data_IF_165958565153
#
_entry.id   IF_165958565153
#
_cell.length_a   1.000
_cell.length_b   1.000
_cell.length_c   1.000
_cell.angle_alpha   90.00
_cell.angle_beta   90.00
_cell.angle_gamma   90.00
#
_symmetry.space_group_name_H-M   'P 1'
#
loop_
_entity.id
_entity.type
_entity.pdbx_description
1 polymer ?
#
# COMPACT_ATOMS: atom_id res chain seq x y z
N UNK A 1 -8.25 31.40 -24.48
CA UNK A 1 -9.24 30.87 -23.27
C UNK A 1 -9.58 29.29 -23.49
N UNK A 2 -9.24 28.91 -24.34
CA UNK A 2 -8.87 27.30 -24.04
C UNK A 2 -8.44 26.62 -23.56
N UNK A 3 -6.98 26.80 -23.37
CA UNK A 3 -6.51 26.25 -22.86
C UNK A 3 -5.83 27.04 -21.54
N UNK A 4 -6.83 27.86 -20.79
CA UNK A 4 -6.21 28.66 -19.53
C UNK A 4 -6.58 26.98 -18.42
N UNK A 5 -7.68 26.64 -18.72
CA UNK A 5 -8.77 25.45 -17.78
C UNK A 5 -7.76 24.45 -17.56
N UNK A 6 -6.84 23.54 -18.81
CA UNK A 6 -6.01 22.19 -19.19
C UNK A 6 -4.79 22.94 -17.95
N UNK A 7 -4.28 24.33 -18.16
CA UNK A 7 -2.97 24.92 -17.29
C UNK A 7 -3.22 25.48 -15.84
N UNK A 8 -4.51 25.37 -15.47
CA UNK A 8 -4.82 25.54 -14.42
C UNK A 8 -5.14 24.27 -13.56
N UNK A 9 -5.61 23.10 -13.77
CA UNK A 9 -5.27 22.01 -13.64
C UNK A 9 -4.46 21.66 -13.23
N UNK A 10 -3.10 21.49 -14.02
CA UNK A 10 -1.91 21.12 -13.82
C UNK A 10 -0.95 22.27 -12.91
N UNK A 11 -1.23 23.70 -12.78
CA UNK A 11 -0.67 24.24 -11.88
C UNK A 11 -1.32 23.86 -10.72
N UNK A 12 -2.77 23.72 -10.02
CA UNK A 12 -3.46 22.68 -8.99
C UNK A 12 -2.78 21.40 -8.82
N UNK A 13 -2.65 20.87 -9.37
CA UNK A 13 -1.40 19.43 -9.32
C UNK A 13 -0.45 19.72 -9.09
N UNK A 14 0.37 20.40 -9.48
CA UNK A 14 1.94 21.05 -8.84
C UNK A 14 1.59 22.07 -7.44
N UNK A 15 0.58 22.98 -7.12
CA UNK A 15 0.72 23.10 -5.47
C UNK A 15 0.30 22.03 -4.88
N UNK A 16 -0.83 21.29 -5.35
CA UNK A 16 -0.85 19.54 -4.39
C UNK A 16 -0.07 18.99 -3.96
N UNK A 17 0.81 18.81 -5.36
CA UNK A 17 2.15 17.93 -4.47
C UNK A 17 3.19 18.79 -3.79
N UNK A 18 3.08 19.46 -3.74
CA UNK A 18 4.27 20.27 -3.37
C UNK A 18 4.04 20.64 -1.77
N UNK A 19 2.40 20.34 -1.11
CA UNK A 19 1.92 20.72 0.10
C UNK A 19 2.41 18.81 0.21
N UNK A 20 1.73 18.02 -0.31
CA UNK A 20 2.71 16.22 0.30
C UNK A 20 3.62 16.83 0.52
N UNK A 21 4.62 16.89 0.15
CA UNK A 21 6.37 17.00 -0.06
C UNK A 21 5.99 17.93 1.80
N UNK A 22 5.87 19.36 1.23
CA UNK A 22 5.98 20.15 2.64
C UNK A 22 5.34 19.34 3.89
N UNK A 23 4.15 18.52 3.83
CA UNK A 23 3.08 17.69 4.87
C UNK A 23 4.13 16.93 5.28
N UNK A 24 4.33 15.76 4.13
CA UNK A 24 5.26 14.57 4.70
C UNK A 24 6.62 14.76 5.88
N UNK A 25 6.90 15.93 4.98
CA UNK A 25 8.29 16.38 5.83
C UNK A 25 8.10 17.04 7.54
N UNK A 26 7.23 17.74 7.54
CA UNK A 26 6.41 18.06 8.75
C UNK A 26 6.12 17.17 9.61
N UNK A 27 5.68 16.11 8.87
CA UNK A 27 5.33 14.74 9.93
C UNK A 27 6.33 13.94 10.12
N UNK A 28 7.92 14.39 9.93
CA UNK A 28 9.18 13.44 10.38
C UNK A 28 9.35 14.34 11.63
N UNK A 29 8.37 15.64 12.20
CA UNK A 29 8.93 16.24 13.61
C UNK A 29 7.73 15.76 14.68
N UNK A 30 7.14 15.59 15.77
CA UNK A 30 6.41 15.84 16.61
C UNK A 30 5.81 17.13 16.65
N UNK A 31 6.50 18.25 16.47
CA UNK A 31 6.20 19.36 16.98
C UNK A 31 5.45 20.23 15.64
N UNK A 32 5.67 19.42 14.76
CA UNK A 32 5.17 19.77 13.41
C UNK A 32 4.29 19.26 12.70
N UNK A 33 4.11 17.64 13.51
CA UNK A 33 3.24 16.79 12.60
C UNK A 33 1.37 17.07 12.48
N UNK A 34 0.93 18.00 13.40
CA UNK A 34 -0.38 17.93 13.06
C UNK A 34 -0.34 19.27 11.60
N UNK A 35 0.65 20.15 11.96
CA UNK A 35 0.51 21.21 10.91
C UNK A 35 0.84 20.32 9.48
N UNK A 36 1.88 19.35 9.38
CA UNK A 36 2.15 18.37 8.50
C UNK A 36 1.16 17.96 7.77
N UNK A 37 0.18 17.43 8.72
CA UNK A 37 -1.09 16.12 8.36
C UNK A 37 -2.18 17.49 7.61
N UNK A 38 -2.33 18.65 7.95
CA UNK A 38 -3.39 19.60 7.68
C UNK A 38 -2.81 20.23 6.09
N UNK A 39 -1.94 20.52 5.72
CA UNK A 39 -1.31 20.61 4.79
C UNK A 39 -1.33 19.27 3.54
N UNK A 40 -1.19 18.15 4.04
CA UNK A 40 -1.43 16.94 3.05
C UNK A 40 -2.92 16.95 2.99
N UNK A 41 -4.03 17.19 4.51
CA UNK A 41 -5.54 17.18 3.43
C UNK A 41 -5.60 18.08 2.68
N UNK A 42 -5.22 19.03 2.94
CA UNK A 42 -5.29 20.45 1.72
C UNK A 42 -5.32 20.15 0.69
N UNK A 43 -3.92 19.36 0.32
CA UNK A 43 -3.29 18.88 -1.24
C UNK A 43 -4.21 18.42 -1.75
N UNK A 44 -4.65 16.96 -0.92
CA UNK A 44 -5.68 16.29 -1.29
C UNK A 44 -6.66 16.72 -2.06
N UNK A 45 -7.34 17.87 -1.32
CA UNK A 45 -8.74 18.84 -1.33
C UNK A 45 -8.38 19.53 -2.79
N UNK A 46 -7.18 19.87 -3.05
CA UNK A 46 -6.94 20.71 -3.94
C UNK A 46 -6.94 19.87 -4.97
N UNK A 47 -6.47 18.68 -5.39
CA UNK A 47 -5.98 17.91 -5.93
C UNK A 47 -7.51 17.08 -7.03
N UNK A 48 -8.72 16.58 -5.56
CA UNK A 48 -9.89 16.11 -6.06
C UNK A 48 -10.64 17.34 -6.40
N UNK A 49 -10.72 18.87 -6.40
CA UNK A 49 -11.31 19.79 -6.90
C UNK A 49 -10.95 19.81 -8.46
N UNK A 50 -9.39 20.08 -8.28
CA UNK A 50 -9.00 20.12 -9.94
C UNK A 50 -9.19 18.74 -10.69
N UNK A 51 -9.33 17.62 -10.18
CA UNK A 51 -9.87 16.60 -11.10
C UNK A 51 -11.08 16.99 -11.76
N UNK A 52 -11.72 17.38 -10.73
CA UNK A 52 -13.51 17.47 -11.05
C UNK A 52 -13.45 18.71 -12.18
N UNK A 53 -12.61 19.60 -12.26
CA UNK A 53 -12.71 20.62 -13.34
C UNK A 53 -12.40 20.19 -14.65
N UNK A 54 -12.14 19.04 -14.78
CA UNK A 54 -11.47 18.31 -15.91
C UNK A 54 -12.94 17.78 -17.23
N UNK A 55 -12.25 18.07 -18.28
CA UNK A 55 -13.46 18.02 -19.12
C UNK A 55 -13.94 17.03 -19.53
N UNK A 56 -13.17 15.66 -19.43
CA UNK A 56 -13.66 14.49 -19.75
C UNK A 56 -14.90 13.61 -18.36
N UNK A 57 -14.98 14.65 -17.45
CA UNK A 57 -15.83 13.94 -16.22
C UNK A 57 -17.31 14.27 -17.11
N UNK A 58 -17.92 12.94 -16.51
CA UNK A 58 -18.83 12.74 -17.53
C UNK A 58 -19.96 12.85 -16.35
N UNK A 59 -19.88 12.44 -15.37
CA UNK A 59 -21.00 11.97 -14.39
C UNK A 59 -20.41 12.45 -12.99
N UNK A 60 -21.24 13.81 -12.89
CA UNK A 60 -20.88 14.31 -11.24
C UNK A 60 -21.69 13.59 -10.18
N UNK A 61 -22.77 13.31 -10.72
CA UNK A 61 -23.88 12.39 -9.91
C UNK A 61 -23.17 10.98 -9.13
N UNK A 62 -22.83 10.50 -9.95
CA UNK A 62 -22.37 8.80 -9.06
C UNK A 62 -21.16 9.44 -9.09
N UNK A 63 -20.02 10.37 -9.15
CA UNK A 63 -18.50 10.83 -8.74
C UNK A 63 -19.46 11.41 -6.77
N UNK A 64 -20.07 12.05 -6.79
CA UNK A 64 -20.61 12.78 -5.79
C UNK A 64 -20.93 12.04 -5.13
N UNK A 65 -21.84 10.53 -5.70
CA UNK A 65 -22.20 9.68 -4.56
C UNK A 65 -21.33 8.98 -3.90
N UNK A 66 -20.51 8.54 -4.94
CA UNK A 66 -19.22 7.43 -4.46
C UNK A 66 -18.29 8.69 -3.70
N UNK A 67 -18.14 9.75 -3.87
CA UNK A 67 -17.12 10.58 -2.36
C UNK A 67 -18.20 10.55 -0.81
N UNK A 68 -19.04 10.81 -1.35
CA UNK A 68 -20.18 10.84 0.19
C UNK A 68 -20.04 9.47 0.84
N UNK A 69 -20.84 8.44 -0.22
CA UNK A 69 -21.14 7.44 0.76
C UNK A 69 -19.11 6.64 1.05
N UNK A 70 -18.17 6.66 0.77
CA UNK A 70 -16.53 6.21 0.61
C UNK A 70 -16.74 7.18 1.84
N UNK A 71 -16.18 8.27 1.90
CA UNK A 71 -16.27 9.45 3.22
C UNK A 71 -16.89 9.05 4.42
N UNK A 72 -18.50 8.82 4.26
CA UNK A 72 -19.10 8.24 5.54
C UNK A 72 -18.22 7.09 5.67
N UNK A 73 -18.03 5.98 5.24
CA UNK A 73 -17.91 4.81 5.82
C UNK A 73 -16.64 5.09 6.47
N UNK A 74 -15.63 5.68 5.88
CA UNK A 74 -14.38 5.75 6.29
C UNK A 74 -13.89 6.09 7.37
N UNK A 75 -15.00 7.93 7.62
CA UNK A 75 -15.05 8.58 8.85
C UNK A 75 -15.52 7.84 10.06
N UNK A 76 -16.61 7.11 9.82
CA UNK A 76 -17.48 6.14 11.15
C UNK A 76 -16.38 5.28 11.44
N UNK A 77 -15.55 4.23 10.72
CA UNK A 77 -14.77 3.25 10.99
C UNK A 77 -13.28 4.28 11.50
N UNK A 78 -13.21 5.34 11.55
CA UNK A 78 -11.54 6.06 11.86
C UNK A 78 -12.17 6.60 12.87
N UNK A 79 -13.29 7.03 13.51
CA UNK A 79 -13.80 7.69 14.45
C UNK A 79 -14.36 6.93 15.71
N UNK A 80 -14.32 5.47 14.96
CA UNK A 80 -14.74 4.35 16.04
C UNK A 80 -14.44 3.37 16.51
N UNK A 81 -13.09 3.17 16.07
CA UNK A 81 -11.79 2.12 16.25
C UNK A 81 -10.64 2.36 17.68
N UNK A 82 -10.55 1.67 18.20
CA UNK A 82 -9.77 1.96 18.96
C UNK A 82 -8.09 1.96 18.85
N UNK A 83 -7.91 2.95 20.65
CA UNK A 83 -6.07 2.89 19.82
C UNK A 83 -5.42 1.99 19.76
N UNK A 84 -5.83 0.71 20.03
CA UNK A 84 -4.73 -0.17 20.62
C UNK A 84 -4.95 -1.24 18.84
N UNK A 85 -6.44 -1.30 18.21
CA UNK A 85 -6.58 -1.57 16.69
C UNK A 85 -6.09 -0.67 15.90
N UNK A 86 -5.82 0.74 16.06
CA UNK A 86 -5.26 1.58 15.04
C UNK A 86 -4.13 0.80 13.76
N UNK A 87 -2.94 0.10 14.26
CA UNK A 87 -2.52 -0.70 12.87
C UNK A 87 -3.41 -1.72 11.90
N UNK A 88 -4.15 -2.33 12.49
CA UNK A 88 -5.34 -2.95 11.78
C UNK A 88 -5.91 -2.46 10.71
N UNK A 89 -6.52 -1.17 11.30
CA UNK A 89 -7.52 0.06 10.41
C UNK A 89 -6.38 0.17 9.39
N UNK A 90 -5.69 1.00 9.63
CA UNK A 90 -4.34 1.65 8.98
C UNK A 90 -4.06 0.63 7.84
N UNK A 91 -4.46 -0.80 7.56
CA UNK A 91 -4.27 -1.58 7.34
C UNK A 91 -5.17 -2.09 6.18
N UNK A 92 -6.10 -1.95 6.80
CA UNK A 92 -7.13 -1.89 5.73
C UNK A 92 -7.85 -1.14 5.22
N UNK A 93 -7.51 0.62 5.59
CA UNK A 93 -7.55 1.52 5.07
C UNK A 93 -6.46 1.52 3.82
N UNK A 94 -5.21 1.11 3.80
CA UNK A 94 -4.59 1.25 3.04
C UNK A 94 -5.18 0.25 1.33
N UNK A 95 -5.69 -1.15 1.98
CA UNK A 95 -5.68 -2.14 1.45
C UNK A 95 -6.63 -1.54 0.26
N UNK A 96 -7.87 -0.90 1.06
CA UNK A 96 -8.53 -0.06 0.00
C UNK A 96 -8.10 0.55 -0.77
N UNK A 97 -7.09 1.36 -0.68
CA UNK A 97 -6.12 2.38 -1.51
C UNK A 97 -5.44 1.38 -2.70
N UNK A 98 -5.35 0.32 -2.06
CA UNK A 98 -4.25 -0.66 -3.63
C UNK A 98 -5.73 -1.25 -4.29
N UNK A 99 -7.20 -1.51 -3.78
CA UNK A 99 -8.15 -1.79 -4.38
C UNK A 99 -8.48 -0.72 -5.90
N UNK A 100 -8.50 0.33 -5.38
CA UNK A 100 -8.66 1.62 -6.29
C UNK A 100 -7.81 1.54 -7.07
N UNK A 101 -6.52 1.68 -6.71
CA UNK A 101 -5.60 2.01 -8.13
C UNK A 101 -5.85 0.55 -8.97
N UNK A 102 -6.25 -0.89 -8.85
CA UNK A 102 -6.51 -2.13 -9.07
C UNK A 102 -7.85 -1.43 -10.23
N UNK A 103 -8.81 -1.09 -9.70
CA UNK A 103 -10.01 -0.98 -10.15
C UNK A 103 -9.65 0.20 -11.24
N UNK A 104 -9.04 1.30 -10.88
CA UNK A 104 -8.19 2.42 -11.95
C UNK A 104 -7.88 1.48 -13.46
N UNK A 105 -6.74 0.42 -13.36
CA UNK A 105 -6.26 -0.40 -14.04
C UNK A 105 -7.83 -1.20 -15.08
N UNK A 106 -8.72 -2.19 -14.06
CA UNK A 106 -9.70 -2.60 -15.02
C UNK A 106 -10.47 -1.77 -15.53
N UNK A 107 -11.04 -0.39 -15.31
CA UNK A 107 -11.51 0.50 -15.67
C UNK A 107 -10.91 1.12 -17.13
N UNK A 108 -9.82 1.39 -17.29
CA UNK A 108 -8.78 1.78 -18.58
C UNK A 108 -8.92 0.40 -19.59
N UNK A 109 -9.01 -0.51 -18.75
CA UNK A 109 -8.92 -2.22 -19.71
C UNK A 109 -10.60 -2.60 -20.44
N UNK A 110 -11.30 -1.76 -19.73
CA UNK A 110 -12.86 -1.82 -19.78
C UNK A 110 -13.16 -0.92 -21.07
N UNK A 111 -12.67 0.47 -21.00
CA UNK A 111 -12.32 1.91 -21.81
C UNK A 111 -11.58 1.23 -22.99
N UNK A 112 -10.74 0.39 -23.51
CA UNK A 112 -10.39 0.10 -24.68
C UNK A 112 -11.04 -0.79 -24.92
N UNK A 113 -11.55 -1.71 -24.20
CA UNK A 113 -12.46 -2.90 -24.65
C UNK A 113 -13.60 -2.41 -25.68
N UNK A 114 -14.02 -1.82 -25.11
CA UNK A 114 -15.90 -0.85 -25.46
C UNK A 114 -15.34 -0.03 -26.64
N UNK A 115 -13.93 0.65 -26.62
CA UNK A 115 -13.57 1.07 -28.01
C UNK A 115 -12.78 0.56 -29.21
N UNK A 116 -12.91 -0.56 -28.97
CA UNK A 116 -12.17 -1.58 -29.71
C UNK A 116 -10.99 -1.16 -29.97
N UNK A 117 -10.10 -0.46 -29.16
CA UNK A 117 -8.80 -0.09 -29.92
C UNK A 117 -7.71 -0.67 -28.97
N UNK A 118 -6.88 -0.84 -29.34
CA UNK A 118 -5.29 -1.76 -28.82
C UNK A 118 -4.86 -0.65 -28.05
N UNK A 119 -4.62 -0.36 -26.81
CA UNK A 119 -4.01 0.20 -25.64
C UNK A 119 -2.11 0.84 -26.36
N UNK A 120 -1.71 1.68 -26.28
CA UNK A 120 -0.27 1.34 -26.39
C UNK A 120 0.20 -0.02 -25.36
N UNK A 121 1.35 -0.02 -25.84
CA UNK A 121 2.29 -0.95 -24.64
C UNK A 121 2.77 -0.44 -23.42
N UNK A 122 3.22 0.41 -23.20
CA UNK A 122 3.02 1.30 -21.73
C UNK A 122 2.12 1.35 -21.34
N UNK A 123 1.11 1.42 -21.26
CA UNK A 123 -0.51 1.64 -20.67
C UNK A 123 -0.87 -0.05 -20.32
N UNK A 124 -0.73 -0.86 -21.37
CA UNK A 124 -0.74 -1.97 -21.04
C UNK A 124 0.25 -2.52 -19.72
N UNK A 125 1.30 -2.41 -19.75
CA UNK A 125 2.31 -2.78 -18.97
C UNK A 125 1.79 -2.14 -17.37
N UNK A 126 1.79 -1.19 -17.23
CA UNK A 126 1.67 -0.42 -16.55
C UNK A 126 -0.02 -0.73 -15.82
N UNK A 127 -1.11 -1.08 -16.77
CA UNK A 127 -1.87 -1.61 -16.31
C UNK A 127 -2.44 -2.85 -15.59
N UNK A 128 -1.37 -3.92 -16.06
CA UNK A 128 -1.15 -5.23 -16.00
C UNK A 128 -0.05 -4.67 -14.08
N UNK A 129 0.53 -4.02 -14.17
CA UNK A 129 1.77 -3.91 -12.44
C UNK A 129 0.34 -3.58 -11.53
N UNK A 130 -0.28 -2.07 -11.80
CA UNK A 130 -1.23 -2.20 -10.87
C UNK A 130 -1.85 -2.78 -10.45
N UNK A 131 -2.71 -3.95 -11.59
CA UNK A 131 -3.95 -5.31 -11.17
C UNK A 131 -3.05 -5.75 -9.93
N UNK A 132 -1.80 -5.72 -10.61
CA UNK A 132 -0.54 -7.05 -9.71
C UNK A 132 -0.51 -5.95 -8.45
N UNK A 133 -0.26 -5.26 -8.03
CA UNK A 133 0.53 -4.40 -6.59
C UNK A 133 -0.67 -4.01 -6.35
N UNK A 134 -1.88 -3.41 -7.04
CA UNK A 134 -2.99 -3.07 -6.18
C UNK A 134 -3.73 -4.69 -5.65
N UNK A 135 -3.85 -5.52 -6.35
CA UNK A 135 -4.74 -6.56 -5.74
C UNK A 135 -3.73 -7.45 -4.80
N UNK A 136 -2.18 -7.65 -4.97
CA UNK A 136 -1.83 -7.92 -4.14
C UNK A 136 -1.85 -7.21 -2.31
N UNK A 137 -1.86 -5.95 -2.62
CA UNK A 137 -2.12 -4.77 -1.39
C UNK A 137 -3.21 -4.92 -0.96
N UNK A 138 -4.06 -4.85 -1.40
CA UNK A 138 -5.91 -5.20 -1.03
C UNK A 138 -6.10 -6.46 -0.66
N UNK A 139 -5.76 -7.95 -0.85
CA UNK A 139 -6.29 -8.84 -0.05
C UNK A 139 -5.30 -9.57 0.78
N UNK A 140 -3.58 -9.04 0.17
CA UNK A 140 -2.42 -9.19 1.73
C UNK A 140 -3.08 -7.73 2.71
N UNK A 141 -3.42 -6.75 2.82
CA UNK A 141 -3.82 -6.27 3.68
C UNK A 141 -5.27 -6.40 4.45
N UNK A 142 -6.17 -7.07 3.71
CA UNK A 142 -7.61 -7.69 4.56
C UNK A 142 -7.27 -8.67 5.36
N UNK A 143 -5.89 -9.78 5.00
CA UNK A 143 -5.32 -10.87 5.93
C UNK A 143 -4.45 -10.35 6.62
N UNK A 144 -4.21 -9.17 6.70
CA UNK A 144 -3.17 -8.37 7.85
C UNK A 144 -4.61 -8.06 9.01
N UNK A 145 -5.30 -7.41 8.67
CA UNK A 145 -6.08 -7.29 9.40
C UNK A 145 -7.32 -8.11 10.35
N UNK A 146 -7.37 -9.04 9.39
CA UNK A 146 -8.10 -10.65 10.56
C UNK A 146 -7.13 -11.23 10.86
N UNK A 147 -6.14 -11.15 11.06
CA UNK A 147 -5.21 -12.00 11.86
C UNK A 147 -4.98 -10.66 13.00
N UNK A 148 -4.41 -9.60 12.53
CA UNK A 148 -4.68 -8.36 14.29
C UNK A 148 -5.99 -8.58 14.60
N UNK A 149 -7.19 -8.49 14.11
CA UNK A 149 -8.44 -8.40 14.79
C UNK A 149 -8.70 -9.64 15.41
N UNK A 150 -7.72 -11.18 15.26
CA UNK A 150 -8.15 -12.09 16.02
C UNK A 150 -9.48 -13.05 15.08
N UNK A 151 -9.82 -12.28 13.74
CA UNK A 151 -10.88 -13.07 13.53
C UNK A 151 -9.83 -14.81 12.70
N UNK A 152 -8.91 -14.09 12.09
CA UNK A 152 -7.67 -15.53 11.85
C UNK A 152 -6.58 -15.88 13.12
N UNK A 153 -6.22 -16.95 12.92
CA UNK A 153 -4.81 -17.56 13.80
C UNK A 153 -3.59 -15.89 13.36
N UNK A 154 -3.38 -15.79 14.70
CA UNK A 154 -1.91 -14.93 14.39
C UNK A 154 -0.68 -15.89 13.99
N UNK A 155 -0.50 -16.89 14.31
CA UNK A 155 0.34 -18.16 13.86
C UNK A 155 0.73 -17.93 12.28
N UNK A 156 2.34 -18.29 12.07
CA UNK A 156 1.90 -18.32 10.50
C UNK A 156 1.22 -20.04 10.28
N UNK A 157 0.77 -19.56 8.98
CA UNK A 157 0.01 -20.59 8.30
C UNK A 157 0.40 -20.88 7.45
N UNK A 158 1.68 -22.10 7.35
CA UNK A 158 1.89 -22.58 5.79
C UNK A 158 1.38 -24.01 5.87
N UNK A 159 1.86 -24.72 4.23
CA UNK A 159 0.89 -25.97 3.84
C UNK A 159 2.53 -26.39 2.82
N UNK A 160 2.24 -27.48 2.93
CA UNK A 160 3.09 -28.72 1.97
C UNK A 160 3.28 -28.04 0.44
N UNK A 161 4.62 -27.45 0.25
CA UNK A 161 4.78 -26.58 -1.23
C UNK A 161 4.11 -25.60 -1.75
N UNK A 162 4.00 -24.77 -0.59
CA UNK A 162 3.36 -23.36 -0.38
C UNK A 162 4.41 -22.31 -1.58
N UNK A 163 5.58 -22.26 -1.82
CA UNK A 163 6.66 -22.26 -2.42
C UNK A 163 6.40 -21.95 -3.67
N UNK A 164 6.57 -23.67 -4.46
CA UNK A 164 6.27 -23.68 -5.49
C UNK A 164 5.24 -23.41 -6.00
N UNK A 165 3.92 -23.50 -5.46
CA UNK A 165 2.24 -22.86 -5.70
C UNK A 165 2.18 -21.12 -5.75
N UNK A 166 3.26 -20.57 -4.59
CA UNK A 166 3.54 -19.19 -5.06
C UNK A 166 4.36 -18.49 -6.25
N UNK A 167 5.64 -19.52 -6.62
CA UNK A 167 5.60 -19.34 -7.92
C UNK A 167 5.16 -19.37 -9.13
N UNK A 168 4.00 -20.45 -9.15
CA UNK A 168 3.53 -21.22 -10.01
C UNK A 168 2.40 -19.80 -10.40
N UNK A 169 1.63 -19.08 -9.48
CA UNK A 169 0.92 -18.22 -9.56
C UNK A 169 1.54 -17.22 -10.14
N UNK A 170 2.69 -16.44 -9.20
CA UNK A 170 3.74 -15.50 -9.98
C UNK A 170 4.10 -15.54 -11.64
N UNK A 171 4.62 -16.67 -11.71
CA UNK A 171 5.46 -17.24 -13.06
C UNK A 171 3.79 -17.05 -14.30
N UNK A 172 2.67 -17.45 -13.82
CA UNK A 172 1.71 -17.50 -14.29
C UNK A 172 0.98 -16.34 -14.70
N UNK A 173 1.25 -15.53 -13.92
CA UNK A 173 0.85 -14.05 -13.89
C UNK A 173 1.54 -13.16 -14.61
N UNK A 174 2.96 -13.31 -14.87
CA UNK A 174 3.90 -12.93 -15.59
C UNK A 174 3.84 -13.19 -17.02
N UNK A 175 3.55 -14.70 -17.47
CA UNK A 175 2.96 -15.03 -18.91
C UNK A 175 1.67 -14.54 -19.01
N UNK A 176 0.90 -14.44 -18.33
CA UNK A 176 -0.49 -14.05 -18.83
C UNK A 176 -0.72 -12.57 -19.37
N UNK A 177 0.39 -11.73 -18.45
CA UNK A 177 0.88 -10.34 -18.52
C UNK A 177 1.20 -10.15 -20.01
N UNK A 178 2.47 -11.01 -20.33
CA UNK A 178 3.19 -11.21 -21.71
C UNK A 178 2.66 -11.07 -22.68
N UNK A 179 1.50 -12.63 -22.81
CA UNK A 179 0.31 -13.15 -23.37
C UNK A 179 -0.71 -11.68 -23.74
N UNK A 180 -1.01 -10.65 -22.95
CA UNK A 180 -1.93 -9.71 -22.82
C UNK A 180 -1.58 -8.96 -23.77
N UNK A 181 0.16 -8.46 -23.72
CA UNK A 181 1.01 -6.98 -24.84
C UNK A 181 0.95 -7.92 -25.89
N UNK A 182 0.24 -8.94 -26.37
CA UNK A 182 0.56 -9.42 -27.56
C UNK A 182 -0.91 -9.37 -28.18
N UNK A 183 -2.14 -9.71 -27.32
CA UNK A 183 -3.07 -9.82 -27.46
C UNK A 183 -3.92 -9.08 -26.84
N UNK A 184 -4.52 -7.82 -26.76
CA UNK A 184 -4.78 -6.65 -25.63
C UNK A 184 -6.49 -7.08 -25.26
N UNK A 185 -6.56 -7.83 -26.03
CA UNK A 185 -8.55 -7.68 -25.98
C UNK A 185 -9.18 -9.37 -25.19
N UNK A 186 -7.91 -9.91 -24.59
CA UNK A 186 -8.69 -11.38 -24.43
C UNK A 186 -9.19 -10.96 -22.54
N UNK A 187 -10.05 -11.10 -22.64
CA UNK A 187 -11.22 -10.58 -21.24
C UNK A 187 -11.20 -11.92 -20.13
N UNK A 188 -11.25 -12.99 -20.91
CA UNK A 188 -10.55 -14.28 -19.93
C UNK A 188 -9.08 -13.93 -19.09
N UNK A 189 -8.42 -13.94 -19.57
CA UNK A 189 -7.02 -13.88 -19.22
C UNK A 189 -7.17 -12.70 -18.38
N UNK A 190 -7.42 -11.38 -18.82
CA UNK A 190 -7.38 -10.07 -17.74
C UNK A 190 -8.10 -10.72 -16.82
N UNK A 191 -9.03 -10.93 -16.73
CA UNK A 191 -9.90 -11.66 -15.12
C UNK A 191 -9.33 -12.44 -14.51
N UNK A 192 -8.57 -13.50 -15.38
CA UNK A 192 -8.00 -14.49 -14.41
C UNK A 192 -6.63 -13.71 -13.87
N UNK A 193 -6.15 -13.25 -14.77
CA UNK A 193 -4.81 -12.44 -13.65
C UNK A 193 -5.34 -11.32 -12.90
N UNK A 194 -6.53 -10.38 -12.96
CA UNK A 194 -7.05 -10.15 -11.57
C UNK A 194 -7.59 -11.03 -10.65
N UNK A 195 -7.60 -12.44 -10.42
CA UNK A 195 -8.28 -13.33 -9.71
C UNK A 195 -6.74 -13.96 -8.55
N UNK A 196 -5.78 -14.13 -9.83
CA UNK A 196 -4.31 -14.78 -9.48
C UNK A 196 -3.56 -13.36 -8.52
N UNK A 197 -4.19 -11.99 -8.94
CA UNK A 197 -3.18 -10.86 -8.20
C UNK A 197 -4.18 -11.22 -6.69
N UNK A 198 -5.03 -11.40 -6.38
CA UNK A 198 -5.74 -11.49 -5.51
C UNK A 198 -5.49 -12.49 -4.74
N UNK A 199 -5.17 -13.44 -5.14
CA UNK A 199 -5.05 -14.49 -4.74
C UNK A 199 -3.63 -14.72 -4.19
N UNK A 200 -2.66 -13.91 -5.11
CA UNK A 200 -1.29 -13.95 -4.47
C UNK A 200 -1.07 -12.73 -3.29
N UNK A 201 -2.03 -11.64 -3.30
CA UNK A 201 -1.77 -11.16 -2.19
C UNK A 201 -2.26 -11.83 -0.65
N UNK A 202 -3.18 -12.77 -0.81
CA UNK A 202 -3.32 -13.69 0.80
C UNK A 202 -2.22 -14.90 0.47
N UNK A 203 -1.43 -15.74 -0.26
CA UNK A 203 -0.46 -16.07 0.05
C UNK A 203 0.79 -15.82 0.08
N UNK A 204 0.87 -14.42 0.07
CA UNK A 204 2.28 -13.73 0.34
C UNK A 204 1.78 -13.52 1.80
N UNK A 205 0.92 -13.17 2.53
CA UNK A 205 0.68 -12.37 4.40
C UNK A 205 -0.20 -13.92 4.68
N UNK A 206 -0.41 -14.71 4.49
CA UNK A 206 -0.59 -15.82 4.89
C UNK A 206 0.56 -16.88 6.03
N UNK A 207 1.50 -16.92 5.38
CA UNK A 207 2.98 -17.39 6.29
C UNK A 207 3.60 -16.40 7.38
N UNK A 208 2.87 -15.31 6.97
CA UNK A 208 3.38 -14.29 8.39
C UNK A 208 3.03 -14.31 9.97
N UNK A 209 3.82 -14.22 10.84
CA UNK A 209 3.39 -14.46 12.01
C UNK A 209 2.66 -13.06 12.55
N UNK A 210 1.42 -13.13 13.63
CA UNK A 210 0.87 -11.53 13.88
C UNK A 210 1.66 -10.68 14.50
N UNK A 211 2.76 -10.96 15.52
CA UNK A 211 3.50 -10.21 15.42
C UNK A 211 4.71 -9.16 14.76
N UNK A 212 4.91 -9.88 13.79
CA UNK A 212 5.36 -8.85 12.43
C UNK A 212 4.74 -8.65 11.25
N UNK A 213 3.29 -8.29 11.69
CA UNK A 213 2.42 -7.68 11.18
C UNK A 213 2.26 -5.84 10.52
N UNK A 214 2.89 -5.12 11.65
CA UNK A 214 3.36 -3.86 11.61
C UNK A 214 4.34 -3.79 10.29
N UNK A 215 5.10 -4.65 10.60
CA UNK A 215 6.25 -4.26 9.13
C UNK A 215 5.60 -4.80 7.70
N UNK A 216 4.85 -5.90 7.84
CA UNK A 216 3.90 -6.26 6.42
C UNK A 216 2.53 -5.08 6.25
N UNK A 217 2.34 -4.58 7.10
CA UNK A 217 1.37 -3.34 6.95
C UNK A 217 2.03 -2.03 6.24
N UNK A 218 3.42 -1.65 6.54
CA UNK A 218 4.16 -0.77 6.07
C UNK A 218 4.49 -1.24 4.70
N UNK A 219 5.21 -2.44 4.53
CA UNK A 219 5.38 -2.55 3.15
C UNK A 219 4.12 -2.69 2.24
N UNK A 220 2.66 -3.16 2.41
CA UNK A 220 1.67 -3.58 1.81
C UNK A 220 1.05 -1.53 1.41
N UNK A 221 1.51 -0.79 2.53
CA UNK A 221 1.60 0.78 2.18
C UNK A 221 2.84 1.24 0.98
N UNK A 222 3.75 0.50 1.60
CA UNK A 222 4.47 0.96 0.07
C UNK A 222 3.77 0.50 -1.54
N UNK A 223 3.39 -0.69 -1.16
CA UNK A 223 2.54 -0.74 -2.78
C UNK A 223 1.25 -0.14 -3.12
N UNK A 224 0.50 0.04 -2.10
CA UNK A 224 -0.48 1.03 -2.26
C UNK A 224 -0.42 2.41 -3.21
N UNK A 225 0.95 2.85 -2.31
CA UNK A 225 1.77 3.86 -3.47
C UNK A 225 2.39 3.66 -4.67
N UNK A 226 3.02 2.64 -4.86
CA UNK A 226 3.43 1.75 -6.27
C UNK A 226 2.20 1.55 -7.05
N UNK A 227 0.93 1.01 -6.96
CA UNK A 227 0.07 1.04 -7.47
C UNK A 227 -1.14 2.14 -7.53
N UNK A 228 -0.59 3.00 -6.78
CA UNK A 228 -1.13 4.51 -7.29
C UNK A 228 -0.51 5.15 -8.59
N UNK A 229 0.60 4.91 -8.37
CA UNK A 229 2.06 5.58 -9.37
C UNK A 229 2.01 4.45 -11.35
N UNK A 230 1.83 3.40 -10.84
CA UNK A 230 0.96 2.53 -12.03
C UNK A 230 -0.12 3.32 -12.53
N UNK A 231 -1.48 3.04 -11.38
CA UNK A 231 -2.96 4.05 -12.31
C UNK A 231 -2.75 5.25 -12.61
N UNK A 232 -1.74 5.84 -12.20
CA UNK A 232 -1.00 7.33 -12.65
C UNK A 232 -0.45 7.26 -13.89
N UNK A 233 0.29 6.18 -14.14
CA UNK A 233 0.69 6.22 -15.79
C UNK A 233 -0.36 5.82 -17.18
N UNK A 234 -1.11 4.71 -15.66
CA UNK A 234 -2.34 4.17 -17.22
C UNK A 234 -3.49 5.58 -17.29
N UNK A 235 -3.62 6.33 -16.32
CA UNK A 235 -4.33 7.44 -16.74
C UNK A 235 -3.91 8.80 -16.89
N UNK A 236 -2.61 8.86 -17.57
CA UNK A 236 -1.35 9.66 -17.84
C UNK A 236 -1.67 10.80 -16.46
N UNK A 237 -1.88 10.75 -15.48
CA UNK A 237 -2.12 11.56 -14.56
C UNK A 237 -0.64 12.33 -13.53
N UNK A 238 -0.28 13.22 -13.79
CA UNK A 238 1.18 13.54 -12.72
C UNK A 238 0.67 13.60 -11.36
N UNK A 239 -0.27 14.01 -11.15
CA UNK A 239 -0.68 13.89 -9.57
C UNK A 239 -0.39 12.43 -8.91
N UNK A 240 -0.92 11.73 -9.65
CA UNK A 240 -1.15 10.24 -8.80
C UNK A 240 0.26 9.61 -9.24
N UNK A 241 1.08 9.74 -10.48
CA UNK A 241 2.75 9.71 -10.18
C UNK A 241 3.26 9.82 -9.32
N UNK A 242 3.78 10.99 -8.67
CA UNK A 242 4.21 12.14 -8.08
C UNK A 242 3.56 11.29 -6.52
N UNK A 243 2.40 11.99 -6.03
CA UNK A 243 1.77 11.03 -4.92
C UNK A 243 2.08 9.78 -4.76
N UNK A 244 2.00 8.56 -5.27
CA UNK A 244 2.11 7.24 -5.98
C UNK A 244 3.63 7.02 -5.25
N UNK A 245 4.58 7.56 -5.95
CA UNK A 245 6.24 7.33 -5.59
C UNK A 245 6.54 8.17 -4.68
N UNK A 246 6.19 8.87 -4.19
CA UNK A 246 6.33 9.74 -2.97
C UNK A 246 5.98 8.51 -1.48
N UNK A 247 4.45 8.54 -2.04
CA UNK A 247 4.37 7.54 -0.79
C UNK A 247 4.57 5.91 -0.52
N UNK A 248 5.20 5.31 -2.04
CA UNK A 248 5.87 3.95 -2.31
C UNK A 248 7.49 4.39 -1.55
N UNK A 249 8.05 5.32 -1.85
CA UNK A 249 9.35 5.18 -1.56
C UNK A 249 9.57 5.16 0.28
N UNK A 250 8.53 6.31 0.57
CA UNK A 250 8.33 6.65 1.93
C UNK A 250 8.01 5.21 2.80
N UNK A 251 7.48 4.54 2.15
CA UNK A 251 6.88 3.27 3.01
C UNK A 251 7.63 1.83 2.73
N UNK A 252 8.25 2.20 2.12
CA UNK A 252 9.59 0.68 1.52
C UNK A 252 10.44 1.20 3.27
N UNK A 253 11.04 2.76 2.83
CA UNK A 253 11.85 3.29 3.79
C UNK A 253 11.46 3.25 5.11
N UNK A 254 10.32 3.23 5.60
CA UNK A 254 9.75 3.43 7.17
C UNK A 254 9.86 1.38 7.32
N UNK A 255 9.57 0.53 6.17
CA UNK A 255 9.37 -1.07 6.73
C UNK A 255 10.53 -1.16 6.60
N UNK A 256 12.18 -0.48 6.45
CA UNK A 256 13.09 -1.04 7.03
C UNK A 256 13.39 -0.15 8.41
N UNK A 257 13.50 0.91 8.45
CA UNK A 257 13.35 1.72 9.84
C UNK A 257 12.61 0.61 10.95
N UNK A 258 11.38 -0.02 10.54
CA UNK A 258 10.49 -0.75 11.46
C UNK A 258 11.39 -2.00 12.01
N UNK A 259 11.81 -3.02 10.46
CA UNK A 259 12.67 -3.81 10.51
C UNK A 259 13.56 -3.31 11.52
N UNK A 260 14.61 -2.69 11.16
CA UNK A 260 15.56 -2.36 12.41
C UNK A 260 15.19 -2.24 13.75
N UNK A 261 14.40 -1.49 13.95
CA UNK A 261 13.72 -0.99 15.67
C UNK A 261 13.16 -1.92 15.76
N UNK A 262 12.92 -3.26 15.38
CA UNK A 262 12.62 -4.55 15.93
C UNK A 262 13.45 -5.32 16.26
N UNK A 263 14.67 -5.08 15.72
CA UNK A 263 16.42 -6.25 15.27
C UNK A 263 15.58 -7.58 14.49
N UNK A 264 14.93 -7.26 13.39
CA UNK A 264 14.96 -8.11 12.37
C UNK A 264 15.17 -7.30 11.26
N UNK A 265 15.73 -8.84 10.32
CA UNK A 265 15.68 -8.09 8.88
C UNK A 265 14.35 -8.11 7.90
N UNK A 266 14.31 -7.31 6.66
CA UNK A 266 12.87 -7.56 5.86
C UNK A 266 13.01 -9.23 5.69
N UNK A 267 14.08 -9.43 5.41
CA UNK A 267 14.25 -11.03 4.56
C UNK A 267 13.72 -11.96 5.81
N UNK A 268 13.97 -12.16 7.22
CA UNK A 268 13.60 -12.57 8.11
C UNK A 268 12.20 -12.37 8.60
N UNK A 269 11.55 -11.62 8.55
CA UNK A 269 10.04 -10.86 8.52
C UNK A 269 9.05 -11.89 6.98
N UNK A 270 9.83 -11.53 6.09
CA UNK A 270 8.75 -12.13 4.72
C UNK A 270 8.96 -14.29 4.90
N UNK A 271 10.15 -14.57 5.40
CA UNK A 271 10.54 -15.65 5.02
C UNK A 271 10.72 -16.89 6.22
N UNK A 272 10.17 -16.23 7.60
CA UNK A 272 10.74 -16.50 8.19
C UNK A 272 10.11 -18.21 8.60
N UNK A 273 8.62 -18.37 8.14
CA UNK A 273 8.12 -19.20 8.49
C UNK A 273 8.41 -20.69 7.36
N UNK A 274 9.07 -20.15 6.13
CA UNK A 274 9.66 -21.34 5.55
C UNK A 274 11.14 -21.98 5.69
N UNK A 275 11.87 -21.42 6.81
CA UNK A 275 13.03 -22.13 7.02
C UNK A 275 12.41 -22.91 8.39
N UNK A 276 11.07 -23.43 8.81
CA UNK A 276 11.09 -24.60 9.56
C UNK A 276 11.10 -25.60 9.35
N UNK A 277 11.55 -25.75 7.92
CA UNK A 277 11.15 -27.67 7.22
C UNK A 277 12.09 -28.50 8.11
N UNK A 278 11.40 -29.56 8.33
CA UNK A 278 12.42 -30.76 8.88
C UNK A 278 13.30 -30.76 8.71
N UNK A 279 13.99 -30.22 9.84
CA UNK A 279 15.60 -30.16 9.57
C UNK A 279 16.20 -29.09 11.03
N UNK A 280 15.20 -28.47 11.93
CA UNK A 280 15.52 -28.27 13.22
C UNK A 280 16.58 -28.40 14.27
N UNK A 281 17.74 -28.88 14.06
CA UNK A 281 18.49 -28.91 14.91
C UNK A 281 18.15 -28.61 16.54
N UNK A 282 18.69 -29.17 17.00
CA UNK A 282 18.19 -29.02 18.37
C UNK A 282 17.34 -27.46 19.18
N UNK A 283 16.44 -27.23 19.53
CA UNK A 283 16.56 -25.75 20.41
C UNK A 283 17.61 -25.95 21.67
N UNK A 284 18.51 -24.79 21.11
CA UNK A 284 19.43 -24.54 22.40
C UNK A 284 18.45 -24.64 23.49
N UNK A 285 19.35 -25.68 24.71
CA UNK A 285 18.07 -25.39 25.80
C UNK A 285 18.84 -24.29 26.57
N UNK A 286 18.16 -22.73 26.77
CA UNK A 286 18.13 -21.49 26.98
C UNK A 286 17.94 -21.88 28.68
N UNK A 287 19.07 -21.65 29.13
CA UNK A 287 19.27 -21.76 30.67
C UNK A 287 17.89 -20.11 30.75
N UNK A 288 17.84 -20.43 32.50
CA UNK A 288 16.95 -19.28 33.17
C UNK A 288 17.25 -17.52 33.09
N UNK A 289 18.01 -16.94 32.29
CA UNK A 289 18.55 -15.46 32.03
C UNK A 289 18.54 -15.33 30.80
N UNK A 290 17.60 -15.53 30.00
CA UNK A 290 17.71 -14.94 28.20
C UNK A 290 16.49 -13.92 28.70
N UNK A 291 16.92 -12.23 29.18
CA UNK A 291 16.45 -10.78 28.66
C UNK A 291 16.92 -10.49 27.22
N UNK A 292 16.52 -10.42 25.91
CA UNK A 292 17.00 -9.61 24.93
C UNK A 292 17.71 -8.15 26.10
N UNK A 293 18.53 -8.04 24.84
CA UNK A 293 19.14 -6.84 24.93
C UNK A 293 18.59 -5.76 23.77
N UNK A 294 18.02 -5.07 24.09
CA UNK A 294 17.42 -3.83 23.59
C UNK A 294 18.67 -2.50 23.19
N UNK A 295 19.53 -2.88 21.84
CA UNK A 295 19.85 -1.33 21.72
C UNK A 295 19.21 -0.21 21.50
N UNK A 296 19.80 0.90 21.81
CA UNK A 296 18.56 2.33 21.13
C UNK A 296 20.02 3.07 20.00
N UNK A 297 19.47 3.89 19.69
CA UNK A 297 20.40 4.68 18.73
C UNK A 297 20.62 6.12 19.31
N UNK A 298 21.85 6.85 19.05
CA UNK A 298 21.92 8.42 19.53
C UNK A 298 21.07 9.25 20.13
N UNK A 299 20.55 9.39 18.42
CA UNK A 299 19.18 9.76 18.32
C UNK A 299 17.79 9.63 18.58
N UNK A 300 17.34 8.29 18.79
CA UNK A 300 16.52 7.67 19.55
C UNK A 300 16.65 8.11 20.89
N UNK A 301 17.53 8.05 21.83
CA UNK A 301 18.20 8.25 23.00
C UNK A 301 17.25 9.50 23.08
N UNK A 302 17.94 10.73 22.29
CA UNK A 302 18.28 12.10 22.59
C UNK A 302 16.14 12.51 22.40
N UNK A 303 15.35 11.68 21.36
CA UNK A 303 14.12 11.95 21.66
C UNK A 303 13.37 11.70 22.44
N UNK A 304 13.90 10.51 23.69
CA UNK A 304 13.55 9.68 24.62
C UNK A 304 13.46 11.23 25.88
N UNK A 305 14.71 11.29 25.90
CA UNK A 305 15.26 12.41 26.51
C UNK A 305 14.30 14.25 26.62
N UNK A 306 14.21 14.80 25.53
CA UNK A 306 13.14 15.71 24.61
C UNK A 306 11.86 15.56 24.90
N UNK A 307 11.09 14.54 25.12
CA UNK A 307 10.00 14.72 25.40
C UNK A 307 9.37 14.20 27.36
N UNK A 308 10.65 13.56 27.48
CA UNK A 308 10.82 13.32 28.80
C UNK A 308 10.39 14.36 30.10
N UNK A 309 9.20 14.42 31.12
CA UNK A 309 8.92 15.30 32.07
C UNK A 309 9.59 15.58 33.27
N UNK A 310 10.63 14.20 33.15
CA UNK A 310 11.58 13.90 34.71
C UNK A 310 12.73 13.19 34.27
N UNK A 311 14.00 13.07 34.01
CA UNK A 311 15.23 12.58 34.14
C UNK A 311 16.05 12.06 35.38
N UNK A 312 16.25 11.10 35.37
CA UNK A 312 17.19 10.51 36.47
C UNK A 312 18.28 10.33 36.08
N UNK A 313 19.57 10.93 36.11
CA UNK A 313 20.95 10.09 35.76
C UNK A 313 21.73 9.71 36.62
N UNK A 314 21.99 8.11 36.67
CA UNK A 314 22.49 7.32 37.78
C UNK A 314 23.74 7.12 37.55
#
# INVERSE_FOLDING_TARGET
MTDFIPTGIQLSYLVAVSLFFVGLKKLGSPATARNGNLLASVGMLIAIVATLLEKEVINYEMILVAIVVGSIIGAIGAYKVEMTDMPQMVGLFNGLGGAASAMVAVGEFWRYLAVAQSPPLPTTITALLGVLIGGVTFTGSVIAFAKLQGIMSGSPITFPLQQPVNALLFGGFIVGSVYLCVTPFNLPIFLALVGVSLVLGIMFVIPIGGGDMPVVISLLNSFSGLAASAAGFVVMNNMLIIAGALVGASGIILTVIMCKGMNRSLTNVLFAAFGTGEGGGPAAAGGTTDKSVRSIDPEEGAMMLGYARSVVIV
#
